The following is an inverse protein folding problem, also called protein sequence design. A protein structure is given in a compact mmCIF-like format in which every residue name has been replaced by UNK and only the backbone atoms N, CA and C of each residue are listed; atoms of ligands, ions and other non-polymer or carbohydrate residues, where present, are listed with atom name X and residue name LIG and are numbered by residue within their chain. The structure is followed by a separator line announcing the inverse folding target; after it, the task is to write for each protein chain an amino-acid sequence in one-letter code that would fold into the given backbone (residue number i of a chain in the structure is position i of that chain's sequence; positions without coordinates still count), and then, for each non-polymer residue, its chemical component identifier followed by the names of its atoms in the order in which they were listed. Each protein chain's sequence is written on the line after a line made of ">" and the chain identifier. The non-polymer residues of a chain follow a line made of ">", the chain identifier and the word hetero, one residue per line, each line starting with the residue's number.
data_IF_284972061043
#
_entry.id   IF_284972061043
#
_cell.length_a   1.000
_cell.length_b   1.000
_cell.length_c   1.000
_cell.angle_alpha   90.00
_cell.angle_beta   90.00
_cell.angle_gamma   90.00
#
_symmetry.space_group_name_H-M   'P 1'
#
loop_
_entity.id
_entity.type
_entity.pdbx_description
1 polymer ?
#
# COMPACT_ATOMS: atom_id res chain seq x y z
N UNK A 1 -23.03 -12.05 15.85
CA UNK A 1 -23.02 -13.26 16.72
C UNK A 1 -24.75 -13.85 17.26
N UNK A 2 -25.08 -15.17 17.35
CA UNK A 2 -26.33 -15.62 17.27
C UNK A 2 -26.22 -16.13 19.06
N UNK A 3 -27.25 -15.37 19.58
CA UNK A 3 -27.52 -15.42 20.69
C UNK A 3 -28.88 -16.99 21.04
N UNK A 4 -29.00 -17.45 21.72
CA UNK A 4 -30.16 -18.50 21.82
C UNK A 4 -30.44 -18.57 23.55
N UNK A 5 -32.19 -18.83 23.05
CA UNK A 5 -32.71 -19.01 24.37
C UNK A 5 -33.27 -20.47 24.67
N UNK A 6 -33.51 -21.30 25.49
CA UNK A 6 -34.08 -22.20 25.91
C UNK A 6 -35.22 -22.51 25.01
N UNK A 7 -35.41 -23.69 24.10
CA UNK A 7 -36.60 -23.70 23.58
C UNK A 7 -37.98 -24.34 24.20
N UNK A 8 -39.52 -24.73 23.93
CA UNK A 8 -40.25 -24.94 24.04
C UNK A 8 -41.52 -24.81 23.78
N UNK A 9 -42.60 -25.91 23.72
CA UNK A 9 -43.60 -25.60 22.92
C UNK A 9 -44.37 -24.25 23.89
N UNK A 10 -45.06 -23.70 22.88
CA UNK A 10 -45.94 -21.96 23.66
C UNK A 10 -45.08 -21.40 24.46
N UNK A 11 -43.83 -21.63 24.20
CA UNK A 11 -43.09 -20.33 24.66
C UNK A 11 -43.16 -19.19 23.70
N UNK A 12 -43.39 -17.88 24.31
CA UNK A 12 -43.00 -16.55 23.72
C UNK A 12 -41.80 -15.96 24.45
N UNK A 13 -41.25 -15.21 23.45
CA UNK A 13 -39.92 -14.99 24.00
C UNK A 13 -39.80 -12.98 23.29
N UNK A 14 -38.88 -12.52 24.50
CA UNK A 14 -38.80 -11.15 24.27
C UNK A 14 -37.30 -10.65 24.42
N UNK A 15 -36.40 -10.48 23.27
CA UNK A 15 -35.09 -10.13 23.52
C UNK A 15 -34.92 -8.69 24.18
N UNK A 16 -33.88 -7.90 24.96
CA UNK A 16 -33.94 -6.62 25.52
C UNK A 16 -32.22 -6.27 25.21
N UNK A 17 -32.18 -4.87 24.98
CA UNK A 17 -30.38 -4.57 24.82
C UNK A 17 -30.67 -3.50 25.45
N UNK A 18 -29.97 -3.60 26.95
CA UNK A 18 -30.09 -2.43 27.71
C UNK A 18 -30.65 -2.13 28.34
N UNK A 19 -31.41 -3.33 28.92
CA UNK A 19 -32.70 -3.15 29.41
C UNK A 19 -34.22 -2.90 29.03
N UNK A 20 -33.81 -2.29 27.23
CA UNK A 20 -34.80 -2.09 26.59
C UNK A 20 -35.52 -2.90 25.51
N UNK A 21 -36.76 -3.64 25.24
CA UNK A 21 -37.08 -4.25 24.70
C UNK A 21 -36.96 -4.21 23.33
N UNK A 22 -36.44 -5.14 22.59
CA UNK A 22 -36.41 -4.85 20.95
C UNK A 22 -37.45 -5.31 20.43
N UNK A 23 -37.68 -4.29 19.32
CA UNK A 23 -39.09 -4.73 18.60
C UNK A 23 -38.97 -6.12 17.51
N UNK A 24 -40.07 -6.62 17.95
CA UNK A 24 -40.12 -8.01 16.63
C UNK A 24 -38.60 -8.95 17.35
N UNK A 25 -38.17 -9.02 18.48
CA UNK A 25 -37.58 -9.15 18.78
C UNK A 25 -37.85 -11.14 19.32
N UNK A 26 -38.69 -11.69 18.85
CA UNK A 26 -39.46 -12.83 19.35
C UNK A 26 -39.51 -14.16 19.21
N UNK A 27 -38.25 -14.28 18.55
CA UNK A 27 -37.74 -15.38 18.38
C UNK A 27 -36.94 -16.61 19.08
N UNK A 28 -36.98 -17.89 19.57
CA UNK A 28 -35.95 -18.51 20.83
C UNK A 28 -34.57 -18.09 20.28
N UNK A 29 -34.05 -17.62 19.04
CA UNK A 29 -33.13 -17.41 18.61
C UNK A 29 -33.11 -15.98 17.94
N UNK A 30 -31.81 -14.97 18.45
CA UNK A 30 -31.46 -13.36 17.69
C UNK A 30 -30.08 -13.34 17.28
N UNK A 31 -29.66 -12.89 16.30
CA UNK A 31 -28.64 -12.52 16.12
C UNK A 31 -28.36 -10.70 16.61
N UNK A 32 -27.33 -10.73 17.60
CA UNK A 32 -26.97 -9.67 18.43
C UNK A 32 -25.79 -9.28 17.13
N UNK A 33 -26.29 -7.87 16.47
CA UNK A 33 -25.13 -6.80 15.76
C UNK A 33 -24.62 -5.13 16.12
N UNK A 34 -25.17 -5.09 17.27
CA UNK A 34 -24.76 -3.71 18.39
C UNK A 34 -23.59 -4.71 19.71
N UNK A 35 -23.00 -3.74 20.24
CA UNK A 35 -22.60 -3.93 21.52
C UNK A 35 -23.62 -3.57 22.71
N UNK A 36 -23.35 -4.98 23.60
CA UNK A 36 -24.47 -4.13 24.56
C UNK A 36 -24.70 -5.25 25.76
N UNK A 37 -25.82 -4.94 27.04
CA UNK A 37 -26.07 -6.22 27.71
C UNK A 37 -27.24 -6.68 26.77
N UNK A 38 -27.58 -7.81 26.72
CA UNK A 38 -28.86 -8.83 26.30
C UNK A 38 -29.15 -9.86 27.11
N UNK A 39 -30.49 -9.54 27.48
CA UNK A 39 -31.36 -10.98 27.92
C UNK A 39 -32.30 -11.04 27.39
N UNK A 40 -33.20 -12.04 27.44
CA UNK A 40 -34.48 -12.86 27.03
C UNK A 40 -35.53 -13.03 28.09
N UNK A 41 -36.59 -12.04 27.95
CA UNK A 41 -37.31 -13.01 28.60
C UNK A 41 -38.44 -14.02 27.93
N UNK A 42 -38.43 -15.06 28.70
CA UNK A 42 -39.76 -16.07 28.08
C UNK A 42 -40.46 -16.10 28.92
N UNK A 43 -41.73 -16.13 28.34
CA UNK A 43 -42.70 -16.52 29.28
C UNK A 43 -43.80 -17.57 28.61
N UNK A 44 -44.18 -18.58 29.71
CA UNK A 44 -44.97 -19.73 29.25
C UNK A 44 -46.29 -19.58 28.57
N UNK A 45 -47.33 -20.66 28.16
CA UNK A 45 -48.37 -20.46 28.23
C UNK A 45 -49.45 -20.28 29.37
N UNK A 46 -48.79 -20.67 30.62
CA UNK A 46 -49.54 -20.28 31.69
C UNK A 46 -49.70 -18.67 32.40
N UNK A 47 -48.73 -17.95 31.35
CA UNK A 47 -47.93 -16.63 31.73
C UNK A 47 -47.24 -16.12 32.59
N UNK A 48 -46.29 -17.52 33.37
CA UNK A 48 -45.64 -17.20 34.16
C UNK A 48 -44.15 -16.73 32.89
N UNK A 49 -43.28 -15.88 33.85
CA UNK A 49 -42.21 -15.24 33.25
C UNK A 49 -41.09 -15.38 33.37
N UNK A 50 -39.71 -15.32 32.98
CA UNK A 50 -38.58 -15.48 33.73
C UNK A 50 -38.10 -14.62 32.86
N UNK A 51 -36.64 -14.17 33.47
CA UNK A 51 -35.49 -13.40 32.21
C UNK A 51 -34.27 -14.15 32.72
N UNK A 52 -33.40 -14.09 31.50
CA UNK A 52 -32.37 -14.62 31.81
C UNK A 52 -31.41 -13.51 32.74
N UNK A 53 -30.13 -13.98 32.77
CA UNK A 53 -29.25 -12.98 33.37
C UNK A 53 -28.65 -12.02 31.90
N UNK A 54 -27.96 -11.24 31.76
CA UNK A 54 -27.26 -10.18 30.53
C UNK A 54 -26.00 -11.49 30.23
N UNK A 55 -25.83 -11.39 28.73
CA UNK A 55 -25.06 -11.40 28.04
C UNK A 55 -24.40 -10.41 27.43
N UNK A 56 -23.16 -10.00 27.97
CA UNK A 56 -22.80 -8.56 27.39
C UNK A 56 -21.63 -8.89 26.02
N UNK A 57 -22.35 -8.17 24.81
CA UNK A 57 -21.89 -8.23 23.63
C UNK A 57 -21.14 -7.15 22.98
N UNK A 58 -19.55 -7.14 22.89
CA UNK A 58 -18.92 -6.34 22.70
C UNK A 58 -18.48 -6.12 21.15
N UNK A 59 -18.31 -5.40 20.22
CA UNK A 59 -18.37 -4.63 19.11
C UNK A 59 -16.99 -4.03 19.03
N UNK A 60 -16.13 -4.57 18.14
CA UNK A 60 -14.57 -3.53 18.05
C UNK A 60 -15.14 -3.22 16.80
N UNK A 61 -14.85 -1.96 17.04
CA UNK A 61 -14.59 -0.95 15.04
C UNK A 61 -13.12 -1.84 14.09
N UNK A 62 -13.60 -1.54 12.95
CA UNK A 62 -12.46 -1.74 12.14
C UNK A 62 -11.19 -0.85 12.33
N UNK A 63 -10.01 -1.19 12.32
CA UNK A 63 -9.18 0.04 12.07
C UNK A 63 -8.86 0.75 11.07
N UNK A 64 -8.23 1.84 11.20
CA UNK A 64 -8.35 2.66 9.48
C UNK A 64 -7.00 1.96 8.94
N UNK A 65 -6.94 2.08 7.51
CA UNK A 65 -6.17 1.73 6.80
C UNK A 65 -5.55 2.70 5.97
N UNK A 66 -4.54 3.04 5.42
CA UNK A 66 -3.80 4.51 4.76
C UNK A 66 -2.77 4.16 4.11
N UNK A 67 -2.32 4.66 3.19
CA UNK A 67 -1.10 4.51 2.79
C UNK A 67 -0.85 6.11 2.32
N UNK A 68 0.37 6.70 2.87
CA UNK A 68 1.01 8.00 2.58
C UNK A 68 2.30 7.83 1.88
N UNK A 69 2.82 7.95 0.90
CA UNK A 69 3.82 8.32 0.44
C UNK A 69 5.02 9.18 0.76
N UNK A 70 6.27 8.96 0.98
CA UNK A 70 7.11 10.28 0.93
C UNK A 70 7.68 11.30 -0.20
N UNK A 71 6.70 11.15 -1.20
CA UNK A 71 6.77 12.07 -2.38
C UNK A 71 5.88 11.56 -3.52
N UNK A 72 6.43 12.20 -4.60
CA UNK A 72 5.07 11.80 -6.40
C UNK A 72 5.88 10.45 -6.04
N UNK A 73 4.54 9.58 -6.76
CA UNK A 73 4.57 8.55 -6.89
C UNK A 73 4.97 7.90 -7.76
N UNK A 74 6.67 8.51 -8.41
CA UNK A 74 7.26 8.08 -9.33
C UNK A 74 8.57 7.89 -8.99
N UNK A 75 9.64 6.85 -9.34
CA UNK A 75 11.10 6.66 -8.83
C UNK A 75 11.56 6.71 -10.04
N UNK A 76 13.20 6.45 -10.03
CA UNK A 76 13.73 6.27 -11.09
C UNK A 76 14.58 4.96 -10.61
N UNK A 77 14.56 4.16 -11.66
CA UNK A 77 15.21 2.58 -11.77
C UNK A 77 16.45 2.76 -10.45
N UNK A 78 16.62 1.74 -9.64
CA UNK A 78 17.43 2.19 -8.74
C UNK A 78 17.19 2.48 -7.44
N UNK A 79 15.76 3.65 -7.45
CA UNK A 79 15.63 4.71 -6.58
C UNK A 79 14.69 4.01 -5.77
N UNK A 80 14.10 4.53 -4.88
CA UNK A 80 13.17 4.10 -3.59
C UNK A 80 12.36 5.15 -3.38
N UNK A 81 11.30 4.40 -2.42
CA UNK A 81 10.21 5.35 -1.78
C UNK A 81 9.86 4.64 -0.37
N UNK A 82 9.38 5.76 0.04
CA UNK A 82 8.78 4.94 1.70
C UNK A 82 7.97 5.09 1.52
N UNK A 83 6.73 4.15 1.83
CA UNK A 83 5.37 4.16 2.02
C UNK A 83 4.99 4.34 3.26
N UNK A 84 4.14 4.86 3.93
CA UNK A 84 3.56 4.90 5.57
C UNK A 84 2.78 4.71 5.36
N UNK A 85 1.94 3.66 6.22
CA UNK A 85 0.62 2.96 7.12
C UNK A 85 0.61 4.22 8.39
N UNK A 86 -0.89 4.50 8.52
CA UNK A 86 -1.08 4.90 9.74
C UNK A 86 -0.80 4.00 10.88
N UNK A 87 -0.19 4.73 12.24
CA UNK A 87 0.15 4.43 12.94
C UNK A 87 -0.83 4.79 14.58
N UNK A 88 -0.77 3.67 15.47
CA UNK A 88 -1.79 3.89 16.64
C UNK A 88 -1.15 2.60 17.33
N UNK A 89 -1.49 2.49 18.56
CA UNK A 89 -1.08 1.44 19.45
C UNK A 89 -1.70 0.11 19.26
N UNK A 90 -1.03 -1.30 19.33
CA UNK A 90 -1.54 -2.48 18.90
C UNK A 90 -2.02 -2.65 17.90
N UNK A 91 -1.25 -1.95 16.60
CA UNK A 91 -1.61 -1.74 15.07
C UNK A 91 -0.61 -2.69 14.42
N UNK A 92 -0.59 -3.93 14.15
CA UNK A 92 0.34 -4.82 13.19
C UNK A 92 -0.19 -4.70 11.57
N UNK A 93 0.74 -5.05 10.57
CA UNK A 93 0.57 -4.71 9.09
C UNK A 93 1.14 -5.72 8.48
N UNK A 94 0.79 -5.65 7.34
CA UNK A 94 1.15 -6.06 6.21
C UNK A 94 0.83 -6.05 4.80
N UNK A 95 1.74 -5.59 4.18
CA UNK A 95 2.14 -4.90 2.78
C UNK A 95 1.96 -6.08 1.77
N UNK A 96 0.69 -5.49 0.48
CA UNK A 96 0.43 -5.87 -0.83
C UNK A 96 1.22 -5.42 -1.74
N UNK A 97 1.88 -6.24 -2.84
CA UNK A 97 2.03 -5.46 -4.42
C UNK A 97 1.12 -6.47 -5.37
N UNK A 98 -0.09 -5.69 -5.81
CA UNK A 98 -0.67 -5.76 -6.68
C UNK A 98 -1.26 -7.34 -6.10
N UNK A 99 -1.89 -7.01 -4.95
CA UNK A 99 -3.13 -7.99 -4.42
C UNK A 99 -2.20 -9.05 -3.71
N UNK A 100 -0.69 -9.12 -3.94
CA UNK A 100 -0.18 -10.54 -3.34
C UNK A 100 0.66 -10.24 -2.35
N UNK A 101 0.34 -10.29 -1.13
CA UNK A 101 1.46 -10.39 0.37
C UNK A 101 2.96 -10.47 -0.38
N UNK A 102 3.53 -9.30 0.62
CA UNK A 102 5.03 -9.26 0.07
C UNK A 102 5.48 -9.71 1.29
N UNK A 103 6.63 -10.45 1.66
CA UNK A 103 7.14 -11.62 2.33
C UNK A 103 8.12 -10.55 3.43
N UNK A 104 7.54 -10.63 4.55
CA UNK A 104 8.29 -10.05 5.64
C UNK A 104 7.53 -9.00 6.46
N UNK A 105 7.06 -8.12 4.99
CA UNK A 105 6.77 -6.57 5.11
C UNK A 105 5.66 -6.23 6.40
N UNK A 106 6.19 -6.21 7.48
CA UNK A 106 4.79 -6.13 8.82
C UNK A 106 5.20 -4.85 9.42
N UNK A 107 6.30 -3.71 9.10
CA UNK A 107 6.41 -2.69 9.85
C UNK A 107 5.51 -1.69 8.94
N UNK A 108 5.16 -0.81 9.99
CA UNK A 108 4.19 0.49 9.33
C UNK A 108 4.68 1.42 8.00
N UNK A 109 6.61 0.93 7.77
CA UNK A 109 6.84 1.95 7.30
C UNK A 109 7.23 0.73 5.94
N UNK A 110 6.80 0.60 4.42
CA UNK A 110 7.88 0.09 3.26
C UNK A 110 8.49 0.66 2.53
N UNK A 111 9.73 0.69 2.25
CA UNK A 111 10.53 0.71 1.01
C UNK A 111 10.28 0.35 -0.13
N UNK A 112 9.55 0.83 -1.28
CA UNK A 112 9.11 0.61 -2.40
C UNK A 112 10.13 0.54 -3.32
N UNK A 113 10.81 -0.09 -4.38
CA UNK A 113 11.63 -0.23 -5.14
C UNK A 113 10.87 -1.14 -6.64
N UNK A 114 9.65 -0.98 -6.80
CA UNK A 114 8.86 -1.48 -7.88
C UNK A 114 7.61 -0.74 -8.21
N UNK A 115 7.13 -1.02 -9.38
CA UNK A 115 6.14 -0.57 -10.25
C UNK A 115 5.17 -1.31 -9.52
N UNK A 116 3.97 -0.87 -9.20
CA UNK A 116 2.36 -1.36 -9.14
C UNK A 116 1.76 -1.00 -8.26
N UNK A 117 0.77 -1.47 -7.82
CA UNK A 117 0.04 -0.92 -6.97
C UNK A 117 -0.13 -1.59 -5.24
N UNK A 118 0.44 -0.73 -4.74
CA UNK A 118 0.85 -0.78 -2.99
C UNK A 118 -0.40 -0.74 -2.32
N UNK A 119 -0.79 -1.56 -1.12
CA UNK A 119 -2.27 -1.17 -0.57
C UNK A 119 -1.06 -2.12 1.26
N UNK A 120 -2.00 -1.74 2.15
CA UNK A 120 -1.24 -2.19 3.82
C UNK A 120 -3.05 -2.65 4.21
N UNK A 121 -2.47 -3.69 4.83
CA UNK A 121 -3.99 -4.40 5.96
C UNK A 121 -3.30 -4.13 6.51
N UNK A 122 -4.04 -3.60 8.06
CA UNK A 122 -4.05 -3.16 9.24
C UNK A 122 -4.86 -4.05 10.13
N UNK A 123 -3.94 -4.53 10.85
CA UNK A 123 -4.91 -5.26 11.95
C UNK A 123 -4.90 -4.88 13.17
N UNK A 124 -5.63 -4.88 14.14
CA UNK A 124 -5.93 -4.24 16.10
C UNK A 124 -5.62 -5.51 16.45
N UNK A 125 -5.62 -5.20 17.79
CA UNK A 125 -5.22 -6.32 19.18
C UNK A 125 -6.62 -6.96 18.91
N UNK A 126 -7.95 -6.94 18.46
CA UNK A 126 -8.77 -7.83 18.37
C UNK A 126 -8.61 -8.28 17.29
N UNK A 127 -8.07 -8.39 16.70
CA UNK A 127 -7.72 -9.17 14.98
C UNK A 127 -8.99 -8.99 14.19
N UNK A 128 -9.42 -7.78 14.36
CA UNK A 128 -10.25 -7.14 12.63
C UNK A 128 -8.86 -6.12 12.10
N UNK A 129 -9.12 -6.44 10.77
CA UNK A 129 -8.33 -6.11 10.07
C UNK A 129 -9.23 -4.96 8.67
N UNK A 130 -8.01 -4.21 8.54
CA UNK A 130 -9.00 -3.10 7.09
C UNK A 130 -7.81 -3.24 6.08
N UNK A 131 -8.20 -3.27 4.75
CA UNK A 131 -7.08 -2.74 3.85
C UNK A 131 -7.39 -1.31 3.10
N UNK A 132 -6.29 -0.79 2.87
CA UNK A 132 -6.06 0.63 2.55
C UNK A 132 -6.77 0.43 1.12
N UNK A 133 -7.21 1.88 0.69
CA UNK A 133 -6.66 1.93 -0.87
C UNK A 133 -5.56 1.94 -1.87
N UNK A 134 -5.38 1.82 -2.61
CA UNK A 134 -4.23 1.51 -3.44
C UNK A 134 -3.28 2.15 -4.13
N UNK A 135 -2.64 2.44 -3.39
CA UNK A 135 -1.01 3.33 -4.21
C UNK A 135 -0.74 3.08 -5.25
N UNK A 136 -0.45 3.84 -6.52
CA UNK A 136 0.21 3.60 -7.55
C UNK A 136 1.70 3.85 -7.63
N UNK A 137 2.46 2.87 -7.92
CA UNK A 137 3.95 3.63 -8.08
C UNK A 137 4.40 3.52 -9.16
N UNK A 138 4.89 4.29 -9.75
CA UNK A 138 6.08 3.65 -10.96
C UNK A 138 7.26 4.32 -11.10
N UNK A 139 7.72 3.08 -11.85
CA UNK A 139 9.44 3.01 -11.33
C UNK A 139 9.96 3.57 -13.25
N UNK A 140 10.38 4.04 -13.31
CA UNK A 140 10.70 4.96 -14.60
C UNK A 140 12.52 4.44 -14.70
N UNK A 141 12.33 4.23 -16.28
CA UNK A 141 13.80 3.50 -16.52
C UNK A 141 14.46 4.32 -16.74
N UNK A 142 16.38 3.79 -16.30
CA UNK A 142 17.38 4.95 -16.55
C UNK A 142 17.32 5.18 -18.71
N UNK A 143 17.66 6.55 -18.76
CA UNK A 143 17.95 6.86 -20.39
C UNK A 143 19.07 5.45 -20.45
N UNK A 144 19.19 5.16 -22.03
CA UNK A 144 20.11 4.53 -22.07
C UNK A 144 21.54 5.56 -22.59
N UNK A 145 22.73 5.39 -22.45
CA UNK A 145 23.58 5.58 -22.87
C UNK A 145 24.54 4.95 -23.62
N UNK A 146 24.66 5.96 -25.16
CA UNK A 146 25.54 5.11 -25.97
C UNK A 146 26.33 6.24 -26.94
N UNK A 147 27.89 5.80 -27.29
CA UNK A 147 28.30 6.74 -28.41
C UNK A 147 28.62 6.06 -29.71
N UNK A 148 27.79 6.67 -30.39
CA UNK A 148 28.57 6.30 -32.10
C UNK A 148 29.65 7.10 -32.52
N UNK A 149 30.48 6.99 -33.23
CA UNK A 149 31.28 7.56 -34.45
C UNK A 149 30.81 7.84 -35.67
N UNK A 150 30.63 8.93 -36.05
CA UNK A 150 30.49 9.33 -37.40
C UNK A 150 31.66 9.11 -38.22
N UNK A 151 32.82 8.19 -37.62
CA UNK A 151 33.78 7.61 -38.84
C UNK A 151 34.93 7.06 -37.85
N UNK A 152 36.25 6.88 -38.39
CA UNK A 152 37.10 6.40 -38.19
C UNK A 152 37.70 6.70 -36.62
N UNK A 153 37.38 5.98 -35.57
CA UNK A 153 37.92 6.72 -34.44
C UNK A 153 39.40 6.62 -34.19
N UNK A 154 40.32 6.64 -35.18
CA UNK A 154 42.23 6.70 -35.84
C UNK A 154 42.42 7.63 -36.75
N UNK A 155 42.75 8.29 -36.73
CA UNK A 155 43.24 9.50 -37.92
C UNK A 155 44.07 10.07 -37.30
N UNK A 156 44.71 11.13 -38.42
CA UNK A 156 45.77 11.36 -38.44
C UNK A 156 45.90 12.93 -37.34
N UNK A 157 46.88 13.42 -37.24
CA UNK A 157 47.01 14.86 -36.72
C UNK A 157 46.48 15.94 -37.39
N UNK A 158 45.70 16.78 -36.95
CA UNK A 158 44.38 17.62 -37.83
C UNK A 158 43.27 17.11 -38.22
N UNK A 159 43.03 15.72 -38.55
CA UNK A 159 42.08 15.23 -38.50
C UNK A 159 40.87 15.33 -37.80
N UNK A 160 39.85 14.50 -37.71
CA UNK A 160 38.46 14.71 -36.36
C UNK A 160 37.32 13.58 -36.56
N UNK A 161 36.66 13.46 -35.50
CA UNK A 161 35.50 12.55 -35.65
C UNK A 161 34.67 12.83 -34.94
N UNK A 162 33.25 12.87 -35.29
CA UNK A 162 32.25 13.39 -34.73
C UNK A 162 31.26 12.24 -33.61
N UNK A 163 31.37 12.58 -32.60
CA UNK A 163 30.87 11.81 -31.86
C UNK A 163 29.37 12.03 -31.53
N UNK A 164 28.50 10.91 -31.03
CA UNK A 164 27.32 11.13 -31.05
C UNK A 164 26.72 10.21 -30.03
N UNK A 165 25.88 11.16 -28.73
CA UNK A 165 25.29 10.32 -27.98
C UNK A 165 23.54 9.94 -28.18
N UNK A 166 22.69 9.22 -27.65
CA UNK A 166 21.83 9.40 -27.88
C UNK A 166 20.61 10.76 -27.72
N UNK A 167 19.81 11.13 -28.53
CA UNK A 167 18.86 12.42 -28.59
C UNK A 167 17.63 11.57 -28.02
N UNK A 168 16.96 12.34 -27.43
CA UNK A 168 15.41 11.82 -26.26
C UNK A 168 15.23 13.35 -25.53
N UNK A 169 14.20 13.07 -25.61
CA UNK A 169 13.20 14.49 -25.09
C UNK A 169 13.53 14.93 -23.29
N UNK A 170 14.05 15.63 -23.00
CA UNK A 170 14.36 15.89 -21.34
C UNK A 170 16.04 15.86 -21.26
N UNK A 171 16.70 14.90 -22.34
CA UNK A 171 18.18 14.94 -22.32
C UNK A 171 19.13 15.69 -21.63
N UNK A 172 19.86 15.66 -21.19
CA UNK A 172 21.00 16.68 -21.14
C UNK A 172 22.23 16.03 -21.15
N UNK A 173 23.28 16.82 -21.87
CA UNK A 173 24.54 16.08 -21.78
C UNK A 173 25.55 16.60 -21.35
N UNK A 174 27.35 16.19 -20.86
CA UNK A 174 27.98 16.43 -20.90
C UNK A 174 29.36 15.72 -21.03
N UNK A 175 29.83 16.00 -22.14
CA UNK A 175 31.09 15.33 -22.80
C UNK A 175 32.29 15.25 -21.34
N UNK A 176 32.90 13.87 -22.02
CA UNK A 176 34.08 13.80 -20.92
C UNK A 176 35.34 13.05 -21.34
N UNK A 177 36.41 13.98 -21.72
CA UNK A 177 37.43 13.55 -21.60
C UNK A 177 38.43 12.84 -20.99
N UNK A 178 38.92 11.74 -21.18
CA UNK A 178 39.78 11.02 -19.92
C UNK A 178 39.79 11.05 -18.21
N UNK A 179 38.01 11.50 -18.14
CA UNK A 179 37.67 11.27 -16.68
C UNK A 179 37.27 12.96 -16.67
N UNK A 180 37.71 13.79 -17.47
CA UNK A 180 37.74 15.74 -17.04
C UNK A 180 36.45 15.79 -17.89
N UNK A 181 35.48 16.87 -16.88
CA UNK A 181 34.27 17.15 -18.19
C UNK A 181 35.10 18.38 -19.30
N UNK A 182 34.41 18.06 -20.76
CA UNK A 182 34.89 19.31 -21.23
C UNK A 182 34.04 20.44 -21.41
N UNK A 183 34.24 21.41 -21.03
CA UNK A 183 33.62 22.99 -20.89
C UNK A 183 32.58 23.10 -21.97
N UNK A 184 31.84 23.35 -22.06
CA UNK A 184 30.63 24.06 -22.78
C UNK A 184 29.97 22.64 -23.69
N UNK A 185 31.19 21.34 -23.98
CA UNK A 185 30.61 20.59 -24.60
C UNK A 185 29.42 19.68 -23.93
N UNK A 186 28.07 20.48 -24.21
CA UNK A 186 26.88 20.02 -23.75
C UNK A 186 25.61 20.03 -24.90
N UNK A 187 26.02 19.79 -26.03
CA UNK A 187 25.36 19.07 -27.10
C UNK A 187 25.19 18.10 -27.09
N UNK A 188 23.93 16.90 -28.08
CA UNK A 188 24.61 15.38 -28.40
C UNK A 188 25.13 15.03 -29.40
N UNK A 189 25.91 16.20 -30.13
CA UNK A 189 27.08 16.11 -30.81
C UNK A 189 28.69 16.81 -30.19
N UNK A 190 29.72 15.89 -30.29
CA UNK A 190 30.92 16.26 -30.20
C UNK A 190 31.95 16.26 -31.06
N UNK A 191 32.89 17.07 -31.38
CA UNK A 191 33.84 16.81 -32.86
C UNK A 191 35.11 16.72 -31.64
N UNK A 192 35.57 15.08 -32.00
CA UNK A 192 36.58 14.85 -30.81
C UNK A 192 38.07 14.84 -32.10
N UNK A 193 38.99 16.01 -31.24
CA UNK A 193 40.19 16.50 -32.33
C UNK A 193 41.25 16.16 -31.13
N UNK A 194 40.87 15.43 -30.08
CA UNK A 194 42.66 14.60 -28.98
C UNK A 194 42.30 13.43 -28.95
N UNK A 195 43.24 12.79 -28.58
CA UNK A 195 43.15 11.18 -28.24
C UNK A 195 42.97 10.63 -26.85
N UNK A 196 41.97 9.98 -26.68
CA UNK A 196 41.82 9.77 -25.05
C UNK A 196 40.30 8.71 -24.91
N UNK A 197 39.95 8.27 -23.59
CA UNK A 197 38.55 7.73 -23.38
C UNK A 197 37.32 8.67 -23.27
N UNK A 198 36.70 8.99 -24.55
CA UNK A 198 35.33 9.67 -23.90
C UNK A 198 34.37 9.13 -23.59
N UNK A 199 33.25 9.58 -22.68
CA UNK A 199 32.22 9.48 -22.60
C UNK A 199 31.57 10.89 -22.40
N UNK A 200 30.01 10.54 -21.88
CA UNK A 200 28.76 11.46 -21.65
C UNK A 200 27.84 10.99 -20.42
N UNK A 201 27.80 12.40 -19.70
CA UNK A 201 26.51 11.72 -18.79
C UNK A 201 25.50 13.07 -18.88
#
# INVERSE_FOLDING_TARGET
>A
MILNSNTGAGMNYQWSLNGNPLSGATSAAYTATQAGNYNVTVTNAGNCSATSTNTTITVVALPAATVNPSGANSICQGGNMILMANVSVGLTYQWYLNGNPISGATSAAYNATQSGNFTVMVTNTANCSATSAATSIAVNPLPNANITAAGITTFCQGDNVVLNANTGTGLSYQWILNGSPIASATSASYTATQSGIMLFR
#
